data_IF_463833330777
#
_entry.id   IF_463833330777
#
_cell.length_a   1.000
_cell.length_b   1.000
_cell.length_c   1.000
_cell.angle_alpha   90.00
_cell.angle_beta   90.00
_cell.angle_gamma   90.00
#
_symmetry.space_group_name_H-M   'P 1'
#
loop_
_entity.id
_entity.type
_entity.pdbx_description
1 polymer ?
#
# COMPACT_ATOMS: atom_id res chain seq x y z
N UNK A 1 -9.94 46.55 24.93
CA UNK A 1 -9.92 45.30 25.01
C UNK A 1 -9.48 44.97 23.32
N UNK A 2 -8.05 44.07 22.93
CA UNK A 2 -8.23 43.38 21.62
C UNK A 2 -8.22 42.19 22.22
N UNK A 3 -9.14 42.15 21.14
CA UNK A 3 -9.30 40.31 20.85
C UNK A 3 -8.82 39.69 19.58
N UNK A 4 -7.72 38.88 20.30
CA UNK A 4 -6.26 38.55 19.65
C UNK A 4 -7.37 36.96 19.32
N UNK A 5 -7.58 37.18 17.79
CA UNK A 5 -7.84 35.80 17.22
C UNK A 5 -6.86 34.68 16.77
N UNK A 6 -6.64 33.65 17.68
CA UNK A 6 -5.69 32.70 17.63
C UNK A 6 -6.04 32.06 16.13
N UNK A 7 -5.24 32.23 14.95
CA UNK A 7 -5.04 31.32 14.09
C UNK A 7 -4.76 30.30 14.46
N UNK A 8 -5.54 28.77 14.30
CA UNK A 8 -4.63 27.72 14.68
C UNK A 8 -4.49 27.10 13.19
N UNK A 9 -3.11 26.71 12.91
CA UNK A 9 -2.84 26.09 11.35
C UNK A 9 -2.67 24.81 11.89
N UNK A 10 -4.20 24.18 11.50
CA UNK A 10 -3.78 23.04 11.67
C UNK A 10 -2.78 22.03 10.60
N UNK A 11 -1.69 21.57 10.66
CA UNK A 11 -0.26 20.99 10.22
C UNK A 11 -1.01 19.78 9.39
N UNK A 12 -1.71 19.78 8.27
CA UNK A 12 -1.83 18.37 7.87
C UNK A 12 -0.41 17.39 7.78
N UNK A 13 0.21 16.65 8.68
CA UNK A 13 1.15 15.96 8.17
C UNK A 13 0.98 15.16 7.27
N UNK A 14 1.55 15.43 5.50
CA UNK A 14 1.63 14.18 4.91
C UNK A 14 2.67 13.62 5.15
N UNK A 15 1.72 12.14 5.58
CA UNK A 15 2.74 11.09 5.48
C UNK A 15 2.78 10.53 4.24
N UNK A 16 3.98 11.05 3.62
CA UNK A 16 4.36 10.39 2.55
C UNK A 16 4.47 8.64 2.59
N UNK A 17 3.40 8.13 2.07
CA UNK A 17 3.24 6.78 2.90
C UNK A 17 4.15 6.07 1.91
N UNK A 18 5.36 5.77 2.03
CA UNK A 18 6.21 4.96 1.06
C UNK A 18 5.94 3.58 0.68
N UNK A 19 4.65 3.33 0.24
CA UNK A 19 4.32 2.40 0.19
C UNK A 19 3.72 2.37 -1.06
N UNK A 20 4.20 0.85 -2.21
CA UNK A 20 3.04 0.53 -3.34
C UNK A 20 1.62 1.57 -3.02
N UNK A 21 1.03 1.21 -4.16
CA UNK A 21 -0.29 2.04 -4.66
C UNK A 21 -1.06 1.29 -5.20
N UNK A 22 -2.33 0.53 -4.69
CA UNK A 22 -3.30 -0.04 -5.28
C UNK A 22 -4.26 1.02 -6.11
N UNK A 23 -4.14 0.97 -7.24
CA UNK A 23 -5.52 1.72 -8.07
C UNK A 23 -6.18 0.84 -9.14
N UNK A 24 -7.72 0.79 -9.03
CA UNK A 24 -8.46 -0.12 -9.65
C UNK A 24 -7.89 -1.23 -9.72
N UNK A 25 -7.35 -2.00 -8.51
CA UNK A 25 -7.32 -3.19 -8.35
C UNK A 25 -5.87 -3.66 -8.88
N UNK A 26 -5.00 -2.70 -9.41
CA UNK A 26 -3.41 -2.66 -10.09
C UNK A 26 -2.86 -2.13 -9.18
N UNK A 27 -1.86 -2.79 -8.78
CA UNK A 27 -0.84 -2.37 -7.26
C UNK A 27 0.65 -2.02 -8.58
N UNK A 28 1.63 -1.09 -7.79
CA UNK A 28 2.64 -0.47 -8.30
C UNK A 28 3.72 -0.46 -7.08
N UNK A 29 4.76 -0.92 -7.24
CA UNK A 29 5.57 -0.37 -6.49
C UNK A 29 6.13 0.92 -6.27
N UNK A 30 6.27 1.58 -5.17
CA UNK A 30 6.95 2.97 -4.87
C UNK A 30 8.30 3.14 -4.94
N UNK A 31 9.02 1.90 -4.51
CA UNK A 31 10.71 1.61 -4.21
C UNK A 31 11.45 1.23 -4.60
N UNK A 32 10.84 0.43 -5.63
CA UNK A 32 11.75 -1.00 -6.57
C UNK A 32 12.31 0.15 -8.06
N UNK A 33 12.24 1.24 -8.30
CA UNK A 33 12.99 1.53 -9.51
C UNK A 33 11.79 1.30 -10.77
N UNK A 34 12.94 0.87 -11.68
CA UNK A 34 12.18 1.02 -12.84
C UNK A 34 12.02 -0.68 -13.39
N UNK A 35 11.36 -1.17 -14.12
CA UNK A 35 11.18 -2.85 -14.28
C UNK A 35 12.79 -2.47 -15.52
N UNK A 36 13.97 -3.10 -15.20
CA UNK A 36 14.74 -4.06 -16.78
C UNK A 36 14.54 -4.20 -17.67
N UNK A 37 14.24 -3.61 -19.09
CA UNK A 37 14.05 -3.60 -20.17
C UNK A 37 14.63 -5.04 -20.45
N UNK A 38 13.87 -6.31 -20.81
CA UNK A 38 14.34 -7.44 -21.59
C UNK A 38 15.26 -7.04 -23.24
N UNK A 39 16.37 -7.69 -22.77
CA UNK A 39 17.45 -7.63 -24.75
C UNK A 39 16.59 -8.20 -25.05
N UNK A 40 16.86 -7.72 -26.41
CA UNK A 40 16.71 -8.94 -27.64
C UNK A 40 17.64 -9.47 -28.02
N UNK A 41 17.18 -10.88 -28.49
CA UNK A 41 18.09 -12.07 -29.09
C UNK A 41 18.76 -11.73 -30.00
N UNK A 42 19.62 -11.50 -30.65
CA UNK A 42 20.09 -11.54 -32.30
C UNK A 42 20.78 -12.61 -32.77
N UNK A 43 20.44 -13.78 -33.43
CA UNK A 43 20.88 -15.15 -33.25
C UNK A 43 21.22 -14.98 -35.31
N UNK A 44 21.77 -13.93 -35.77
CA UNK A 44 22.05 -13.63 -37.26
C UNK A 44 23.57 -14.33 -37.84
N UNK A 45 24.57 -14.17 -36.41
CA UNK A 45 26.09 -14.59 -36.49
C UNK A 45 26.15 -15.09 -34.87
N UNK A 46 27.14 -16.13 -34.92
CA UNK A 46 27.79 -16.49 -33.46
C UNK A 46 28.56 -15.40 -32.54
N UNK A 47 28.89 -13.71 -33.36
CA UNK A 47 29.25 -13.19 -32.55
C UNK A 47 27.82 -12.59 -31.68
N UNK A 48 26.93 -11.91 -32.85
CA UNK A 48 26.01 -11.45 -32.01
C UNK A 48 25.32 -12.01 -31.32
N UNK A 49 24.97 -13.35 -31.44
CA UNK A 49 24.23 -14.30 -30.19
C UNK A 49 25.09 -14.42 -29.05
N UNK A 50 26.34 -14.25 -28.94
CA UNK A 50 27.38 -13.87 -27.88
C UNK A 50 27.47 -13.02 -26.91
N UNK A 51 27.44 -11.82 -28.09
CA UNK A 51 26.72 -10.30 -27.27
C UNK A 51 25.43 -10.42 -26.33
N UNK A 52 24.47 -11.26 -26.98
CA UNK A 52 22.93 -11.01 -26.74
C UNK A 52 23.13 -12.07 -25.78
N UNK A 53 23.90 -12.83 -25.25
CA UNK A 53 24.42 -14.00 -23.97
C UNK A 53 24.85 -12.66 -22.84
N UNK A 54 26.07 -11.83 -23.43
CA UNK A 54 26.24 -11.46 -22.08
C UNK A 54 25.13 -9.98 -21.67
N UNK A 55 24.27 -9.32 -23.10
CA UNK A 55 23.34 -8.59 -22.65
C UNK A 55 22.01 -9.25 -21.38
N UNK A 56 21.72 -10.47 -22.26
CA UNK A 56 20.94 -11.24 -20.83
C UNK A 56 21.52 -11.35 -19.54
N UNK A 57 22.76 -12.30 -19.02
CA UNK A 57 23.54 -12.12 -18.05
C UNK A 57 23.56 -10.57 -17.24
N UNK A 58 23.90 -9.40 -17.84
CA UNK A 58 23.85 -8.22 -16.96
C UNK A 58 22.48 -7.92 -16.82
N UNK A 59 20.82 -7.89 -17.77
CA UNK A 59 20.17 -7.80 -17.06
C UNK A 59 19.49 -9.25 -16.33
N UNK A 60 19.65 -10.27 -15.74
CA UNK A 60 19.41 -10.93 -14.86
C UNK A 60 19.94 -10.46 -13.83
N UNK A 61 20.80 -9.71 -13.50
CA UNK A 61 20.65 -9.63 -11.99
C UNK A 61 20.15 -8.20 -11.39
N UNK A 62 19.55 -7.63 -12.40
CA UNK A 62 19.00 -6.45 -12.34
C UNK A 62 17.62 -6.68 -12.16
N UNK A 63 17.31 -7.80 -13.18
CA UNK A 63 15.64 -8.15 -12.98
C UNK A 63 15.67 -9.20 -11.53
N UNK A 64 17.03 -9.81 -11.30
CA UNK A 64 16.45 -10.22 -9.78
C UNK A 64 16.30 -9.79 -8.77
N UNK A 65 17.28 -7.91 -8.77
CA UNK A 65 17.12 -7.61 -7.78
C UNK A 65 15.73 -6.16 -7.96
N UNK A 66 15.40 -5.90 -9.07
CA UNK A 66 14.16 -5.59 -9.47
C UNK A 66 12.93 -6.50 -8.60
N UNK A 67 12.82 -7.70 -8.97
CA UNK A 67 12.13 -8.88 -8.63
C UNK A 67 11.87 -9.23 -7.07
N UNK A 68 12.76 -9.09 -6.41
CA UNK A 68 13.23 -9.31 -4.83
C UNK A 68 12.66 -8.08 -4.30
N UNK A 69 12.95 -6.79 -4.93
CA UNK A 69 12.34 -5.49 -4.37
C UNK A 69 10.77 -5.50 -3.95
N UNK A 70 10.01 -6.33 -5.46
CA UNK A 70 8.74 -6.14 -5.03
C UNK A 70 7.93 -7.29 -4.57
N UNK A 71 8.65 -8.15 -4.22
CA UNK A 71 8.03 -9.39 -3.54
C UNK A 71 8.34 -8.63 -2.11
N UNK A 72 9.20 -8.19 -1.82
CA UNK A 72 9.72 -7.27 -0.25
C UNK A 72 8.24 -6.29 0.43
N UNK A 73 8.34 -5.44 -0.71
CA UNK A 73 7.55 -4.33 -0.74
C UNK A 73 5.67 -5.06 -0.79
N UNK A 74 5.82 -5.80 -1.84
CA UNK A 74 4.30 -6.17 -1.72
C UNK A 74 3.68 -6.97 -0.46
N UNK A 75 5.07 -7.69 -0.11
CA UNK A 75 4.49 -8.62 1.22
C UNK A 75 4.26 -7.80 2.56
N UNK A 76 5.13 -6.05 2.29
CA UNK A 76 4.69 -5.23 3.16
C UNK A 76 3.40 -4.97 3.27
N UNK A 77 3.20 -4.64 2.07
CA UNK A 77 1.49 -3.51 1.83
C UNK A 77 0.39 -4.73 2.06
N UNK A 78 0.43 -5.67 1.89
CA UNK A 78 -0.56 -6.71 2.22
C UNK A 78 -0.77 -6.85 3.46
N UNK A 79 0.18 -6.99 4.32
CA UNK A 79 0.20 -6.81 5.71
C UNK A 79 -0.67 -5.72 5.90
N UNK A 80 -0.21 -4.78 5.68
CA UNK A 80 -0.60 -2.91 6.58
C UNK A 80 -1.84 -2.96 5.93
N UNK A 81 -2.14 -3.41 4.60
CA UNK A 81 -3.76 -3.54 4.10
C UNK A 81 -5.02 -4.44 5.12
N UNK A 82 -4.23 -5.44 5.22
CA UNK A 82 -4.91 -6.59 5.93
C UNK A 82 -4.94 -6.35 7.52
N UNK A 83 -4.20 -5.67 7.83
CA UNK A 83 -3.92 -5.37 9.41
C UNK A 83 -4.80 -3.74 9.63
N UNK A 84 -4.85 -3.05 8.73
CA UNK A 84 -5.96 -1.72 8.77
C UNK A 84 -7.05 -2.19 8.60
N UNK A 85 -7.24 -2.26 7.17
CA UNK A 85 -8.58 -3.15 7.08
C UNK A 85 -9.40 -3.59 8.27
N UNK A 86 -8.94 -5.07 8.70
CA UNK A 86 -9.54 -5.67 10.17
C UNK A 86 -9.58 -4.51 11.22
N UNK A 87 -8.95 -3.76 11.15
CA UNK A 87 -8.77 -2.93 12.65
C UNK A 87 -10.08 -1.93 12.61
N UNK A 88 -10.12 -1.79 11.20
CA UNK A 88 -11.56 -0.48 10.88
C UNK A 88 -12.88 -1.37 11.00
N UNK A 89 -12.94 -2.64 10.87
CA UNK A 89 -14.00 -3.29 10.58
C UNK A 89 -14.72 -3.79 12.14
N UNK A 90 -13.74 -3.89 13.05
CA UNK A 90 -13.29 -4.49 14.37
C UNK A 90 -14.19 -3.11 15.02
N UNK A 91 -13.42 -1.65 14.50
CA UNK A 91 -14.12 -0.20 15.28
C UNK A 91 -15.56 -0.84 15.08
N UNK A 92 -15.51 -0.55 13.93
CA UNK A 92 -16.66 -0.36 13.27
C UNK A 92 -17.87 -1.28 13.89
N UNK A 93 -17.50 -2.46 13.96
CA UNK A 93 -18.63 -3.68 14.66
C UNK A 93 -18.19 -3.30 16.70
N UNK A 94 -17.88 -2.21 17.17
CA UNK A 94 -17.60 -2.31 18.00
C UNK A 94 -18.47 -1.17 18.75
N UNK A 95 -18.81 -0.54 17.85
CA UNK A 95 -19.53 1.14 17.80
C UNK A 95 -20.85 0.09 17.57
N UNK A 96 -21.35 -0.31 16.32
CA UNK A 96 -22.48 -1.14 15.78
C UNK A 96 -23.16 -1.87 17.50
N UNK A 97 -22.18 -2.76 18.39
CA UNK A 97 -22.16 -3.12 19.39
C UNK A 97 -22.86 -1.97 20.30
N UNK A 98 -21.90 -1.19 20.62
CA UNK A 98 -22.53 -0.02 21.91
C UNK A 98 -23.90 0.61 21.32
N UNK A 99 -24.06 1.10 20.42
CA UNK A 99 -25.41 1.72 19.88
C UNK A 99 -26.51 0.89 20.11
N UNK A 100 -26.00 -0.67 20.00
CA UNK A 100 -27.27 -1.72 20.18
C UNK A 100 -27.70 -2.10 21.18
N UNK A 101 -26.33 -2.06 22.29
CA UNK A 101 -26.74 -2.05 23.49
C UNK A 101 -27.32 -0.76 24.76
N UNK A 102 -26.97 0.50 24.10
CA UNK A 102 -27.61 1.82 24.16
C UNK A 102 -29.27 1.66 24.05
N UNK A 103 -29.60 1.40 22.72
CA UNK A 103 -30.95 1.22 22.42
C UNK A 103 -31.79 0.49 23.25
N UNK A 104 -31.51 -1.03 23.25
CA UNK A 104 -31.53 -2.14 24.06
C UNK A 104 -32.06 -1.38 25.78
N UNK A 105 -30.92 -0.48 26.21
CA UNK A 105 -31.13 -0.27 27.95
C UNK A 105 -32.03 1.45 27.79
N UNK A 106 -32.11 2.12 26.60
CA UNK A 106 -33.41 2.94 26.31
C UNK A 106 -34.89 2.23 26.48
N UNK A 107 -34.86 0.72 25.47
CA UNK A 107 -36.16 0.83 25.18
C UNK A 107 -36.64 0.48 26.83
N UNK A 108 -35.70 -0.37 27.72
CA UNK A 108 -35.99 -1.28 28.64
C UNK A 108 -36.49 -0.04 29.76
N UNK A 109 -35.93 1.32 29.47
CA UNK A 109 -36.57 2.35 30.61
C UNK A 109 -37.93 2.67 30.12
N UNK A 110 -38.21 3.24 28.72
CA UNK A 110 -39.65 3.19 28.54
C UNK A 110 -40.48 2.25 28.72
N UNK A 111 -40.44 1.27 29.01
CA UNK A 111 -41.26 0.38 29.07
C UNK A 111 -41.25 -0.34 30.56
N UNK A 112 -40.57 0.28 30.83
CA UNK A 112 -40.49 0.57 32.97
C UNK A 112 -41.60 1.41 33.45
N UNK A 113 -42.10 2.70 32.15
CA UNK A 113 -43.05 4.17 32.92
C UNK A 113 -44.13 3.27 32.42
#
# INVERSE_FOLDING_TARGET
MKLAATIIILSLAINVANAGSLTNGQWQPANCGQKPSAPAINSKTVDDYNQSIKDINAWQTKAQDYYNCIVKEANVDNQIIATSANAAQQEFKNEVSRIQKEADAGKAKVEKD
#
